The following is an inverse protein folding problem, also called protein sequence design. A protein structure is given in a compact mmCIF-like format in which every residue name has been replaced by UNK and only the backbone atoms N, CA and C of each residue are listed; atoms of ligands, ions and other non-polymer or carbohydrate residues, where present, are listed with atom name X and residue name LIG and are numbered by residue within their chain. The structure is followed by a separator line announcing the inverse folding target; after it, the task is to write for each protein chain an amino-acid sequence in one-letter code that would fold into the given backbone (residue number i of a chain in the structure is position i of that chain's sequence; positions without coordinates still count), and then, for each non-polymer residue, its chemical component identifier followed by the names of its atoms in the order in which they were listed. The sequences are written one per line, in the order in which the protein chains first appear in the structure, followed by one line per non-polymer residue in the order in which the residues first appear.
data_IF_210519432857
#
_entry.id   IF_210519432857
#
_cell.length_a   1.000
_cell.length_b   1.000
_cell.length_c   1.000
_cell.angle_alpha   90.00
_cell.angle_beta   90.00
_cell.angle_gamma   90.00
#
_symmetry.space_group_name_H-M   'P 1'
#
loop_
_entity.id
_entity.type
_entity.pdbx_description
1 polymer ?
#
# COMPACT_ATOMS: atom_id res chain seq x y z
N UNK A 1 16.07 -12.70 -27.76
CA UNK A 1 17.12 -12.48 -27.27
C UNK A 1 18.43 -11.84 -27.38
N UNK A 2 18.79 -11.52 -28.65
CA UNK A 2 19.59 -10.92 -29.32
C UNK A 2 19.81 -9.41 -28.99
N UNK A 3 18.49 -8.92 -28.65
CA UNK A 3 18.58 -7.09 -28.28
C UNK A 3 18.86 -7.30 -26.83
N UNK A 4 18.59 -8.16 -25.74
CA UNK A 4 18.93 -8.33 -24.50
C UNK A 4 20.46 -8.60 -23.99
N UNK A 5 21.29 -9.31 -24.84
CA UNK A 5 22.68 -9.95 -25.00
C UNK A 5 23.33 -8.35 -25.36
N UNK A 6 23.04 -7.55 -26.07
CA UNK A 6 23.44 -7.06 -26.64
C UNK A 6 23.24 -5.55 -25.82
N UNK A 7 22.31 -5.36 -24.85
CA UNK A 7 21.54 -4.06 -23.69
C UNK A 7 23.06 -4.50 -22.80
N UNK A 8 23.30 -6.04 -22.19
CA UNK A 8 23.74 -6.64 -21.35
C UNK A 8 25.09 -5.73 -21.13
N UNK A 9 26.19 -6.08 -23.00
CA UNK A 9 27.24 -6.14 -22.73
C UNK A 9 27.30 -4.17 -23.15
N UNK A 10 26.44 -3.40 -23.21
CA UNK A 10 26.14 -1.64 -23.26
C UNK A 10 26.45 -1.73 -22.16
N UNK A 11 25.60 -2.29 -20.74
CA UNK A 11 25.51 -1.83 -19.49
C UNK A 11 26.99 -2.14 -18.96
N UNK A 12 27.76 -3.88 -19.39
CA UNK A 12 28.75 -4.06 -18.94
C UNK A 12 30.12 -2.92 -19.33
N UNK A 13 30.05 -2.65 -20.72
CA UNK A 13 31.16 -1.12 -20.97
C UNK A 13 30.84 -0.13 -20.23
N UNK A 14 30.01 0.60 -19.37
CA UNK A 14 29.52 1.38 -19.21
C UNK A 14 28.98 2.24 -20.25
N UNK A 15 28.62 1.77 -21.32
CA UNK A 15 27.50 2.62 -22.76
C UNK A 15 26.44 2.35 -22.62
N UNK A 16 25.74 2.03 -21.56
CA UNK A 16 24.15 2.12 -21.10
C UNK A 16 24.42 2.04 -19.95
N UNK A 17 24.36 3.47 -19.33
CA UNK A 17 23.48 4.17 -17.70
C UNK A 17 22.56 3.94 -17.32
N UNK A 18 22.36 4.28 -16.40
CA UNK A 18 20.52 4.21 -15.85
C UNK A 18 20.06 5.66 -16.30
N UNK A 19 21.04 6.69 -16.27
CA UNK A 19 20.35 8.08 -16.52
C UNK A 19 19.91 7.96 -18.39
N UNK A 20 19.89 7.08 -18.81
CA UNK A 20 19.97 7.08 -20.32
C UNK A 20 18.55 6.55 -20.37
N UNK A 21 18.13 5.65 -19.73
CA UNK A 21 16.40 4.96 -19.45
C UNK A 21 16.05 6.20 -19.58
N UNK A 22 15.78 7.70 -19.01
CA UNK A 22 15.33 8.50 -18.89
C UNK A 22 15.38 9.56 -20.33
N UNK A 23 16.82 9.69 -20.33
CA UNK A 23 17.27 10.59 -21.28
C UNK A 23 16.67 10.13 -22.90
N UNK A 24 16.15 8.80 -22.83
CA UNK A 24 16.20 8.36 -24.46
C UNK A 24 14.89 7.69 -23.91
N UNK A 25 13.79 7.88 -23.19
CA UNK A 25 12.72 7.03 -22.71
C UNK A 25 12.71 5.47 -23.04
N UNK A 26 13.53 4.72 -22.88
CA UNK A 26 14.01 3.38 -23.22
C UNK A 26 12.80 2.43 -22.32
N UNK A 27 12.10 3.22 -21.22
CA UNK A 27 11.20 2.30 -20.64
C UNK A 27 9.93 2.20 -21.90
N UNK A 28 9.61 3.28 -22.27
CA UNK A 28 8.33 3.72 -23.20
C UNK A 28 8.89 2.92 -24.60
N UNK A 29 10.01 2.97 -25.38
CA UNK A 29 10.05 1.98 -26.14
C UNK A 29 10.87 0.56 -25.62
N UNK A 30 10.54 0.07 -24.96
CA UNK A 30 10.43 -1.08 -24.42
C UNK A 30 9.11 -1.45 -23.94
N UNK A 31 7.58 -0.62 -23.53
CA UNK A 31 6.78 -0.64 -23.31
C UNK A 31 5.73 -1.99 -24.43
N UNK A 32 6.15 -2.60 -25.12
CA UNK A 32 5.02 -3.31 -25.74
C UNK A 32 5.42 -5.20 -25.77
N UNK A 33 4.55 -5.66 -25.75
CA UNK A 33 3.89 -7.03 -25.61
C UNK A 33 5.17 -7.86 -25.89
N UNK A 34 5.32 -7.65 -27.06
CA UNK A 34 6.86 -8.33 -27.86
C UNK A 34 8.37 -7.83 -27.15
N UNK A 35 8.18 -7.36 -26.48
CA UNK A 35 9.60 -6.62 -25.96
C UNK A 35 9.92 -6.74 -24.04
N UNK A 36 8.91 -7.48 -23.62
CA UNK A 36 8.66 -8.01 -22.71
C UNK A 36 10.13 -8.31 -21.62
N UNK A 37 11.26 -8.69 -22.50
CA UNK A 37 12.70 -9.45 -21.84
C UNK A 37 12.72 -8.15 -22.12
N UNK A 38 12.92 -7.27 -23.00
CA UNK A 38 13.52 -5.90 -23.19
C UNK A 38 13.21 -4.75 -21.91
N UNK A 39 11.85 -4.82 -21.67
CA UNK A 39 11.13 -3.85 -20.38
C UNK A 39 11.84 -4.26 -19.13
N UNK A 40 11.62 -5.52 -19.34
CA UNK A 40 12.07 -6.39 -18.23
C UNK A 40 13.99 -5.88 -17.15
N UNK A 41 14.72 -6.21 -18.40
CA UNK A 41 15.97 -5.56 -18.00
C UNK A 41 16.01 -4.25 -17.75
N UNK A 42 15.39 -3.36 -18.69
CA UNK A 42 15.18 -1.66 -18.66
C UNK A 42 14.62 -1.66 -17.40
N UNK A 43 13.60 -2.01 -16.62
CA UNK A 43 13.38 -1.86 -15.72
C UNK A 43 13.74 -1.74 -14.34
N UNK A 44 14.86 -3.18 -14.69
CA UNK A 44 15.90 -3.81 -13.49
C UNK A 44 17.23 -2.90 -13.52
N UNK A 45 17.31 -1.88 -14.92
CA UNK A 45 18.70 -1.05 -14.45
C UNK A 45 17.47 0.49 -13.86
N UNK A 46 16.76 0.81 -13.81
CA UNK A 46 15.65 1.91 -13.14
C UNK A 46 14.32 1.60 -12.85
N UNK A 47 14.39 1.29 -12.02
CA UNK A 47 13.37 0.72 -11.03
C UNK A 47 12.00 2.34 -11.29
N UNK A 48 13.05 3.52 -11.21
CA UNK A 48 12.12 4.82 -10.65
C UNK A 48 11.66 5.38 -12.48
N UNK A 49 12.01 4.77 -13.14
CA UNK A 49 11.44 4.87 -14.09
C UNK A 49 9.82 4.88 -14.60
N UNK A 50 9.16 3.93 -13.95
CA UNK A 50 8.31 4.31 -13.52
C UNK A 50 6.83 5.48 -13.23
N UNK A 51 8.32 6.19 -11.89
CA UNK A 51 7.40 7.34 -11.42
C UNK A 51 8.04 8.44 -12.30
N UNK A 52 8.79 8.58 -13.22
CA UNK A 52 9.12 9.31 -13.94
C UNK A 52 7.74 9.68 -15.27
N UNK A 53 7.83 10.70 -15.45
CA UNK A 53 7.06 11.44 -16.71
C UNK A 53 7.50 10.90 -18.22
N UNK A 54 6.61 10.76 -18.90
CA UNK A 54 7.45 10.12 -20.09
C UNK A 54 7.65 11.76 -21.25
N UNK A 55 8.66 11.71 -22.25
CA UNK A 55 9.13 12.44 -22.95
C UNK A 55 7.97 13.17 -23.91
N UNK A 56 7.27 11.35 -23.88
CA UNK A 56 6.21 11.56 -25.46
C UNK A 56 4.80 11.24 -24.94
N UNK A 57 4.41 11.42 -23.30
CA UNK A 57 3.11 11.07 -23.49
C UNK A 57 2.57 12.51 -22.12
N UNK A 58 1.63 12.72 -21.87
CA UNK A 58 1.31 13.66 -20.65
C UNK A 58 1.16 12.94 -19.79
N UNK A 59 2.10 12.07 -18.85
CA UNK A 59 1.74 11.51 -17.88
C UNK A 59 3.35 10.54 -17.89
N UNK A 60 3.16 9.54 -16.46
CA UNK A 60 3.82 8.30 -16.79
C UNK A 60 3.60 7.76 -17.38
N UNK A 61 4.85 6.65 -17.37
CA UNK A 61 5.07 5.29 -18.67
C UNK A 61 3.79 4.62 -18.26
N UNK A 62 3.80 4.28 -16.89
CA UNK A 62 2.23 3.55 -16.81
C UNK A 62 0.70 3.84 -17.59
N UNK A 63 0.29 5.27 -17.58
CA UNK A 63 -0.59 5.79 -18.15
C UNK A 63 -0.54 5.70 -19.85
N UNK A 64 0.35 5.38 -20.25
CA UNK A 64 0.44 5.39 -21.99
C UNK A 64 0.87 3.70 -22.24
N UNK A 65 0.62 3.06 -20.85
CA UNK A 65 0.79 1.85 -21.27
C UNK A 65 -0.14 1.23 -20.83
N UNK A 66 -1.47 1.33 -20.39
CA UNK A 66 -2.72 1.03 -20.58
C UNK A 66 -3.74 1.38 -21.43
N UNK A 67 -3.70 2.52 -21.97
CA UNK A 67 -4.19 3.06 -23.02
C UNK A 67 -3.78 2.01 -24.19
N UNK A 68 -3.16 1.15 -24.33
CA UNK A 68 -2.52 0.24 -25.37
C UNK A 68 -3.91 -0.64 -25.50
N UNK A 69 -3.08 -1.86 -26.04
CA UNK A 69 -3.62 -3.05 -25.93
C UNK A 69 -3.70 -4.24 -24.91
N UNK A 70 -4.49 -4.39 -24.38
CA UNK A 70 -4.63 -5.38 -23.50
C UNK A 70 -3.54 -6.59 -23.38
N UNK A 71 -3.10 -7.16 -24.18
CA UNK A 71 -2.10 -7.48 -24.30
C UNK A 71 -0.89 -7.15 -24.09
N UNK A 72 -0.28 -5.70 -24.61
CA UNK A 72 0.67 -5.32 -23.81
C UNK A 72 0.81 -4.75 -22.42
N UNK A 73 -1.20 -4.53 -21.47
CA UNK A 73 -1.00 -4.18 -20.15
C UNK A 73 -0.64 -5.80 -19.64
N UNK A 74 -0.90 -6.48 -19.81
CA UNK A 74 -0.61 -7.81 -18.92
C UNK A 74 1.21 -7.98 -19.07
N UNK A 75 1.90 -7.47 -20.45
CA UNK A 75 3.31 -7.68 -20.08
C UNK A 75 3.61 -7.06 -19.73
N UNK A 76 3.23 -5.81 -19.46
CA UNK A 76 3.60 -4.80 -18.59
C UNK A 76 3.57 -4.98 -17.02
N UNK A 77 2.16 -5.20 -16.48
CA UNK A 77 2.03 -5.66 -15.09
C UNK A 77 2.97 -6.81 -14.77
N UNK A 78 3.08 -7.80 -15.82
CA UNK A 78 3.53 -9.33 -15.49
C UNK A 78 4.92 -8.98 -14.78
N UNK A 79 5.93 -8.43 -16.07
CA UNK A 79 7.69 -7.66 -15.65
C UNK A 79 7.14 -6.77 -14.31
N UNK A 80 6.94 -5.93 -14.12
CA UNK A 80 6.51 -4.87 -13.26
C UNK A 80 6.69 -5.93 -11.56
N UNK A 81 5.11 -6.70 -11.94
CA UNK A 81 4.94 -7.36 -10.76
C UNK A 81 6.61 -8.31 -10.43
N UNK A 82 6.94 -9.19 -11.51
CA UNK A 82 8.13 -10.28 -11.32
C UNK A 82 9.32 -9.51 -10.92
N UNK A 83 9.54 -8.18 -11.49
CA UNK A 83 10.76 -7.15 -10.62
C UNK A 83 10.70 -6.79 -9.07
N UNK A 84 9.42 -6.07 -9.13
CA UNK A 84 8.95 -5.31 -7.62
C UNK A 84 7.47 -5.73 -7.28
N UNK A 85 7.40 -7.08 -6.81
CA UNK A 85 6.38 -7.42 -6.24
C UNK A 85 5.61 -6.27 -5.62
N UNK A 86 6.20 -5.25 -4.58
CA UNK A 86 5.33 -4.48 -3.83
C UNK A 86 5.14 -3.25 -4.56
N UNK A 87 5.32 -2.74 -5.33
CA UNK A 87 4.97 -1.88 -6.50
C UNK A 87 3.45 -1.71 -7.36
N UNK A 88 2.77 -2.47 -6.77
CA UNK A 88 1.45 -2.31 -7.20
C UNK A 88 0.46 -1.30 -7.24
N UNK A 89 1.17 -0.49 -6.50
CA UNK A 89 0.94 1.00 -6.29
C UNK A 89 0.70 1.68 -7.30
N UNK A 90 1.47 1.63 -8.80
CA UNK A 90 1.13 2.18 -9.76
C UNK A 90 -0.31 2.02 -9.92
N UNK A 91 -0.24 0.77 -9.83
CA UNK A 91 -2.04 0.98 -10.81
C UNK A 91 -2.84 2.10 -10.27
N UNK A 92 -2.87 2.77 -8.92
CA UNK A 92 -3.09 3.92 -8.60
C UNK A 92 -2.36 5.19 -8.30
N UNK A 93 -1.27 5.08 -9.12
CA UNK A 93 -0.72 6.93 -9.44
C UNK A 93 -1.65 7.35 -10.45
N UNK A 94 -0.88 8.61 -10.05
CA UNK A 94 -2.00 9.56 -10.61
C UNK A 94 -1.33 10.43 -11.97
N UNK A 95 -1.87 10.66 -12.73
CA UNK A 95 -1.63 11.56 -13.90
C UNK A 95 -1.67 13.12 -13.10
N UNK A 96 -1.24 14.32 -14.16
CA UNK A 96 -1.61 15.36 -14.28
C UNK A 96 -2.90 16.49 -13.51
N UNK A 97 -4.15 15.29 -14.40
CA UNK A 97 -4.98 15.67 -13.56
C UNK A 97 -5.94 14.43 -12.61
N UNK A 98 -5.21 13.81 -11.99
CA UNK A 98 -5.86 13.05 -11.01
C UNK A 98 -6.51 11.89 -11.32
N UNK A 99 -6.78 11.26 -12.79
CA UNK A 99 -6.49 10.46 -12.87
C UNK A 99 -5.89 8.86 -12.65
N UNK A 100 -6.14 7.98 -12.32
CA UNK A 100 -5.19 6.55 -11.96
C UNK A 100 -4.93 5.74 -12.98
N UNK A 101 -3.80 5.22 -12.96
CA UNK A 101 -4.00 4.20 -14.13
C UNK A 101 -4.82 3.00 -14.11
N UNK A 102 -5.11 2.84 -13.27
CA UNK A 102 -6.75 1.65 -13.30
C UNK A 102 -7.49 2.40 -13.88
N UNK A 103 -8.35 3.79 -13.32
CA UNK A 103 -9.27 4.17 -14.01
C UNK A 103 -9.03 4.54 -16.09
N UNK A 104 -7.49 4.72 -16.43
CA UNK A 104 -7.44 4.41 -17.59
C UNK A 104 -7.41 3.20 -18.33
N UNK A 105 -7.32 1.95 -17.42
CA UNK A 105 -7.35 0.61 -17.47
C UNK A 105 -8.65 0.19 -17.92
N UNK A 106 -9.72 0.87 -16.83
CA UNK A 106 -11.50 0.53 -16.76
C UNK A 106 -11.63 1.01 -18.20
N UNK A 107 -11.44 2.56 -18.57
CA UNK A 107 -12.07 3.06 -19.39
C UNK A 107 -11.99 2.09 -21.05
N UNK A 108 -10.56 2.22 -20.93
CA UNK A 108 -10.23 1.15 -21.93
C UNK A 108 -10.85 0.17 -22.28
N UNK A 109 -10.53 -0.74 -21.61
CA UNK A 109 -10.68 -2.59 -21.89
C UNK A 109 -12.03 -3.03 -20.91
N UNK A 110 -12.60 -2.13 -20.22
CA UNK A 110 -13.66 -2.40 -19.45
C UNK A 110 -13.38 -3.40 -18.00
N UNK A 111 -14.48 -2.93 -17.32
CA UNK A 111 -14.01 -3.69 -15.57
C UNK A 111 -13.63 -5.03 -15.99
N UNK A 112 -13.93 -5.71 -16.25
CA UNK A 112 -14.42 -7.64 -16.22
C UNK A 112 -12.51 -7.90 -16.96
N UNK A 113 -12.30 -7.41 -18.15
CA UNK A 113 -11.09 -7.57 -18.88
C UNK A 113 -9.70 -6.88 -18.26
N UNK A 114 -10.33 -5.81 -17.47
CA UNK A 114 -8.85 -4.97 -16.36
C UNK A 114 -8.69 -5.68 -15.25
N UNK A 115 -9.49 -6.30 -14.48
CA UNK A 115 -9.74 -7.37 -13.01
C UNK A 115 -9.01 -8.54 -13.52
N UNK A 116 -9.66 -9.33 -14.55
CA UNK A 116 -9.30 -10.70 -14.74
C UNK A 116 -7.46 -10.34 -15.38
N UNK A 117 -7.17 -9.77 -15.55
CA UNK A 117 -5.57 -9.49 -15.77
C UNK A 117 -4.98 -9.39 -14.76
N UNK A 118 -5.81 -8.31 -13.78
CA UNK A 118 -4.94 -8.18 -12.44
C UNK A 118 -4.66 -9.43 -11.66
N UNK A 119 -6.22 -9.84 -11.54
CA UNK A 119 -6.31 -11.12 -10.84
C UNK A 119 -5.57 -12.01 -11.18
N UNK A 120 -5.08 -12.26 -12.07
CA UNK A 120 -4.34 -13.68 -12.98
C UNK A 120 -2.65 -12.92 -12.78
N UNK A 121 -2.61 -12.14 -12.23
CA UNK A 121 -0.89 -11.42 -12.57
C UNK A 121 -0.73 -11.20 -10.70
N UNK A 122 -1.85 -10.96 -9.98
CA UNK A 122 -1.60 -11.29 -8.65
C UNK A 122 -1.88 -12.45 -7.43
N UNK A 123 -3.09 -13.44 -8.12
CA UNK A 123 -2.88 -14.62 -7.56
C UNK A 123 -1.91 -15.54 -7.16
N UNK A 124 -0.77 -15.72 -8.20
CA UNK A 124 0.54 -15.99 -7.55
C UNK A 124 1.18 -15.19 -6.21
N UNK A 125 1.05 -14.61 -5.83
CA UNK A 125 1.06 -13.61 -4.47
C UNK A 125 0.50 -12.96 -3.88
N UNK A 126 -0.74 -14.46 -3.39
CA UNK A 126 -1.41 -14.17 -2.49
C UNK A 126 -1.37 -13.35 -1.35
N UNK A 127 0.04 -12.74 -1.18
CA UNK A 127 0.25 -12.47 0.33
C UNK A 127 -0.34 -10.85 -0.50
N UNK A 128 -0.12 -10.20 -1.17
CA UNK A 128 0.06 -9.19 -1.89
C UNK A 128 -0.84 -8.29 -1.41
N UNK A 129 -1.27 -7.13 -0.65
CA UNK A 129 -1.97 -6.53 -0.20
C UNK A 129 -2.80 -5.54 -0.64
N UNK A 130 -3.42 -6.08 -1.82
CA UNK A 130 -3.74 -4.83 -3.24
C UNK A 130 -4.83 -3.96 -2.64
N UNK A 131 -5.53 -4.62 -2.06
CA UNK A 131 -6.88 -3.94 -1.16
C UNK A 131 -6.51 -2.71 0.04
N UNK A 132 -5.20 -2.75 0.36
CA UNK A 132 -4.51 -1.79 1.24
C UNK A 132 -4.40 -0.07 0.19
N UNK A 133 -3.71 -0.83 -1.07
CA UNK A 133 -3.26 0.18 -1.57
C UNK A 133 -4.36 0.64 -2.39
N UNK A 134 -5.57 0.39 -2.90
CA UNK A 134 -7.21 0.42 -3.45
C UNK A 134 -7.55 1.48 -2.49
N UNK A 135 -7.67 1.30 -1.34
CA UNK A 135 -8.55 2.22 -0.31
C UNK A 135 -7.78 3.57 0.18
N UNK A 136 -6.09 3.36 0.01
CA UNK A 136 -5.48 4.68 0.32
C UNK A 136 -5.36 5.38 -1.05
N UNK A 137 -5.17 4.71 -1.70
CA UNK A 137 -4.84 5.61 -3.29
C UNK A 137 -6.02 6.27 -4.68
N UNK A 138 -6.82 4.95 -3.96
CA UNK A 138 -8.41 5.00 -4.65
C UNK A 138 -9.30 4.69 -3.97
N UNK A 139 -9.94 5.10 -3.03
CA UNK A 139 -10.93 4.61 -2.24
C UNK A 139 -12.29 4.49 -3.31
N UNK A 140 -12.53 5.71 -4.49
CA UNK A 140 -13.65 5.26 -5.15
C UNK A 140 -13.70 3.66 -5.69
N UNK A 141 -12.75 3.03 -6.15
CA UNK A 141 -12.54 2.00 -6.61
C UNK A 141 -13.13 0.30 -5.14
N UNK A 142 -12.46 0.64 -4.35
CA UNK A 142 -12.33 -0.25 -3.00
C UNK A 142 -13.68 -1.26 -3.47
N UNK A 143 -14.67 -1.64 -3.37
CA UNK A 143 -15.97 -2.07 -3.63
C UNK A 143 -15.50 -3.09 -5.06
N UNK A 144 -14.46 -2.72 -5.85
CA UNK A 144 -14.39 -3.81 -7.30
C UNK A 144 -13.26 -4.03 -6.66
N UNK A 145 -12.49 -4.05 -6.04
CA UNK A 145 -11.06 -4.72 -5.78
C UNK A 145 -11.74 -5.93 -4.49
N UNK A 146 -12.48 -5.31 -3.69
CA UNK A 146 -12.66 -5.95 -2.61
C UNK A 146 -13.89 -7.59 -3.03
N UNK A 147 -14.35 -7.08 -4.13
CA UNK A 147 -15.36 -8.15 -4.68
C UNK A 147 -14.70 -9.17 -5.56
N UNK A 148 -13.36 -8.81 -6.37
CA UNK A 148 -11.96 -9.21 -6.97
C UNK A 148 -10.94 -10.58 -5.97
N UNK A 149 -10.74 -9.41 -4.77
CA UNK A 149 -9.87 -10.05 -4.15
C UNK A 149 -10.50 -10.56 -2.25
N UNK A 150 -11.51 -10.98 -1.99
CA UNK A 150 -12.22 -10.92 -0.79
C UNK A 150 -11.22 -11.40 0.69
N UNK A 151 -10.04 -12.54 -0.42
CA UNK A 151 -9.30 -12.60 0.79
C UNK A 151 -8.11 -11.66 0.94
N UNK A 152 -8.04 -10.49 0.33
CA UNK A 152 -7.26 -9.81 0.74
C UNK A 152 -7.57 -8.77 1.66
N UNK A 153 -8.55 -9.12 2.80
CA UNK A 153 -9.19 -8.03 3.74
C UNK A 153 -8.20 -8.87 4.58
N UNK A 154 -7.73 -9.76 4.85
CA UNK A 154 -7.35 -10.68 5.91
C UNK A 154 -5.39 -9.89 5.94
N UNK A 155 -5.00 -9.77 5.10
CA UNK A 155 -3.66 -9.81 4.34
C UNK A 155 -3.15 -8.57 5.52
N UNK A 156 -1.86 -8.29 5.85
CA UNK A 156 -1.33 -7.12 6.44
C UNK A 156 -0.65 -6.73 5.49
N UNK A 157 -0.20 -5.04 5.26
CA UNK A 157 0.63 -4.81 4.59
C UNK A 157 1.92 -4.87 4.63
N UNK A 158 3.22 -4.58 4.36
CA UNK A 158 4.55 -4.34 4.13
C UNK A 158 5.00 -4.28 5.51
N UNK A 159 4.19 -3.15 6.18
CA UNK A 159 4.88 -3.07 7.71
C UNK A 159 4.09 -3.47 9.09
N UNK A 160 3.20 -4.93 8.61
CA UNK A 160 2.49 -5.47 9.57
C UNK A 160 0.93 -5.48 9.67
N UNK A 161 0.87 -4.07 9.39
CA UNK A 161 -0.85 -3.76 9.38
C UNK A 161 -1.84 -4.24 8.95
N UNK A 162 -3.03 -4.27 9.72
CA UNK A 162 -4.60 -4.68 9.48
C UNK A 162 -5.06 -3.54 8.45
N UNK A 163 -5.66 -3.75 7.53
CA UNK A 163 -6.36 -3.17 6.53
C UNK A 163 -6.93 -1.71 6.84
N UNK A 164 -7.65 -1.71 8.30
CA UNK A 164 -8.28 -0.45 9.20
C UNK A 164 -6.68 0.39 9.69
N UNK A 165 -5.62 -0.30 10.11
CA UNK A 165 -4.58 0.33 10.46
C UNK A 165 -3.70 1.40 9.42
N UNK A 166 -3.91 0.46 8.50
CA UNK A 166 -3.60 1.11 7.20
C UNK A 166 -4.09 2.11 7.07
N UNK A 167 -5.58 2.34 7.09
CA UNK A 167 -6.41 3.26 6.69
C UNK A 167 -6.06 4.21 7.69
N UNK A 168 -6.35 4.07 9.22
CA UNK A 168 -5.75 4.92 9.96
C UNK A 168 -4.63 5.97 9.73
N UNK A 169 -3.59 5.17 9.57
CA UNK A 169 -2.46 5.63 9.33
C UNK A 169 -2.41 6.60 8.13
N UNK A 170 -3.31 6.41 6.64
CA UNK A 170 -3.08 7.17 5.84
C UNK A 170 -4.17 8.68 5.99
N UNK A 171 -4.16 8.43 7.10
CA UNK A 171 -4.71 9.78 7.94
C UNK A 171 -5.98 10.24 7.29
N UNK A 172 -6.95 11.40 7.78
CA UNK A 172 -8.42 11.78 8.71
C UNK A 172 -9.31 11.93 7.10
N UNK A 173 -8.81 12.03 5.82
CA UNK A 173 -9.22 11.88 4.58
C UNK A 173 -9.50 10.55 4.01
N UNK A 174 -8.58 9.78 4.69
CA UNK A 174 -8.61 8.12 4.02
C UNK A 174 -10.19 7.43 5.17
N UNK A 175 -9.74 8.32 6.11
CA UNK A 175 -10.48 7.43 6.76
C UNK A 175 -12.52 7.50 6.73
N UNK A 176 -12.52 9.65 5.96
CA UNK A 176 -13.82 9.85 5.46
C UNK A 176 -14.16 9.11 4.46
N UNK A 177 -13.26 8.79 3.68
CA UNK A 177 -13.46 8.37 1.81
C UNK A 177 -14.03 6.27 2.44
N UNK A 178 -13.55 6.05 3.46
CA UNK A 178 -13.78 4.62 3.65
C UNK A 178 -14.33 5.01 5.33
N UNK A 179 -15.44 5.75 5.59
CA UNK A 179 -16.22 5.57 6.46
C UNK A 179 -17.10 4.16 6.98
N UNK A 180 -17.59 3.75 6.19
CA UNK A 180 -18.74 2.30 5.95
C UNK A 180 -17.44 1.31 6.43
N UNK A 181 -16.35 1.07 6.52
CA UNK A 181 -14.86 0.55 6.77
C UNK A 181 -14.54 0.84 8.39
N UNK A 182 -14.56 1.95 8.94
CA UNK A 182 -14.10 2.61 9.81
C UNK A 182 -15.64 2.34 10.53
N UNK A 183 -16.59 2.49 10.70
CA UNK A 183 -17.66 2.04 11.47
C UNK A 183 -17.91 0.49 11.94
N UNK A 184 -17.16 -0.42 11.03
CA UNK A 184 -17.26 -1.52 11.19
C UNK A 184 -16.08 -2.54 12.11
N UNK A 185 -15.06 -1.66 12.42
CA UNK A 185 -14.27 -1.69 13.54
C UNK A 185 -14.58 -2.36 14.52
N UNK A 186 -14.60 -3.48 15.03
CA UNK A 186 -14.01 -4.61 16.19
C UNK A 186 -13.96 -4.34 17.23
N UNK A 187 -14.26 -4.62 18.87
CA UNK A 187 -13.82 -4.08 19.52
C UNK A 187 -12.28 -4.56 19.88
N UNK A 188 -11.72 -5.93 19.06
CA UNK A 188 -10.50 -6.26 19.12
C UNK A 188 -9.68 -5.46 18.32
N UNK A 189 -9.90 -4.77 17.25
CA UNK A 189 -9.00 -4.30 16.52
C UNK A 189 -9.44 -2.57 16.79
N UNK A 190 -9.94 -2.82 17.62
CA UNK A 190 -9.84 -1.24 18.48
C UNK A 190 -8.92 -1.26 19.54
N UNK A 191 -8.66 -2.43 20.27
CA UNK A 191 -7.52 -2.61 21.33
C UNK A 191 -5.97 -3.26 20.08
N UNK A 192 -6.29 -2.67 19.29
CA UNK A 192 -4.89 -3.46 18.38
C UNK A 192 -4.46 -2.23 18.14
N UNK A 193 -2.77 -2.38 18.53
CA UNK A 193 -1.86 -0.99 18.27
C UNK A 193 -1.00 -1.28 16.92
N UNK A 194 -1.33 0.21 16.24
CA UNK A 194 -0.32 0.03 15.20
C UNK A 194 1.38 -0.63 15.52
N UNK A 195 1.59 -1.59 14.39
CA UNK A 195 2.93 -2.32 15.07
C UNK A 195 4.20 -1.57 15.03
N UNK A 196 3.80 0.09 13.86
CA UNK A 196 4.71 1.17 13.94
C UNK A 196 4.87 2.29 14.38
N UNK A 197 3.53 2.70 14.97
CA UNK A 197 3.59 3.69 15.53
C UNK A 197 3.44 3.13 17.33
N UNK A 198 2.94 2.52 17.50
CA UNK A 198 2.25 1.67 18.67
C UNK A 198 1.38 2.06 19.55
N UNK A 199 0.44 3.42 18.63
CA UNK A 199 -0.56 3.72 19.07
C UNK A 199 -1.81 2.99 18.69
N UNK A 200 -2.89 3.30 19.24
CA UNK A 200 -4.59 2.12 19.54
C UNK A 200 -4.79 3.04 18.19
N UNK A 201 -6.34 2.50 17.87
CA UNK A 201 -6.87 3.56 16.71
C UNK A 201 -7.71 4.64 16.71
N UNK A 202 -7.72 5.20 18.36
CA UNK A 202 -8.26 6.18 18.72
C UNK A 202 -7.34 7.02 18.59
N UNK A 203 -6.03 7.08 18.82
CA UNK A 203 -5.03 7.96 19.26
C UNK A 203 -3.87 8.43 17.54
N UNK A 204 -4.30 6.82 16.58
CA UNK A 204 -4.20 7.36 15.84
C UNK A 204 -4.67 8.32 14.62
N UNK A 205 -6.84 7.99 14.75
CA UNK A 205 -7.10 8.68 14.15
C UNK A 205 -6.70 10.59 14.93
N UNK A 206 -7.04 10.79 16.00
CA UNK A 206 -6.10 12.10 16.46
C UNK A 206 -4.97 12.66 16.49
N UNK A 207 -3.63 12.30 16.00
CA UNK A 207 -2.95 12.19 15.32
C UNK A 207 -2.31 13.02 14.06
N UNK A 208 -3.11 12.58 12.73
CA UNK A 208 -2.79 12.81 12.48
C UNK A 208 -3.09 14.02 11.75
N UNK A 209 -2.50 14.80 10.79
CA UNK A 209 -2.49 16.22 9.80
C UNK A 209 -4.18 16.40 9.90
N UNK A 210 -4.46 15.92 9.61
CA UNK A 210 -6.64 16.00 9.66
C UNK A 210 -6.58 15.39 10.97
N UNK A 211 -6.84 15.38 11.53
CA UNK A 211 -7.11 14.41 13.22
C UNK A 211 -8.03 14.92 13.45
N UNK A 212 -9.36 13.52 13.44
CA UNK A 212 -10.18 13.72 13.74
C UNK A 212 -11.14 13.50 15.30
N UNK A 213 -11.16 14.77 15.91
CA UNK A 213 -11.75 14.08 17.32
C UNK A 213 -13.03 13.51 17.97
N UNK A 214 -14.01 13.76 16.55
CA UNK A 214 -15.49 13.18 16.66
C UNK A 214 -14.88 11.39 16.79
N UNK A 215 -14.07 10.95 15.63
CA UNK A 215 -14.08 9.79 14.84
C UNK A 215 -13.12 8.74 16.55
N UNK A 216 -12.31 9.87 17.05
CA UNK A 216 -11.73 9.27 18.03
C UNK A 216 -12.64 9.14 19.32
N UNK A 217 -13.16 10.46 19.72
CA UNK A 217 -14.17 9.86 20.91
C UNK A 217 -15.27 8.67 20.42
N UNK A 218 -15.74 8.86 19.31
CA UNK A 218 -16.60 7.30 19.15
C UNK A 218 -16.17 6.18 19.27
N UNK A 219 -14.25 5.91 18.44
CA UNK A 219 -14.04 4.70 18.79
C UNK A 219 -13.77 4.66 20.61
N UNK A 220 -13.37 5.52 21.06
CA UNK A 220 -13.21 5.29 22.89
C UNK A 220 -14.62 5.30 23.42
N UNK A 221 -15.55 5.57 23.00
CA UNK A 221 -16.57 5.46 23.36
C UNK A 221 -17.38 3.46 23.23
N UNK A 222 -17.01 3.37 21.94
CA UNK A 222 -16.98 2.09 21.63
C UNK A 222 -16.29 0.82 22.76
N UNK A 223 -14.87 1.25 23.02
CA UNK A 223 -13.69 0.65 24.21
C UNK A 223 -13.22 1.38 24.77
N UNK A 224 -14.17 1.97 26.29
CA UNK A 224 -13.30 2.87 27.06
C UNK A 224 -12.34 2.21 27.98
N UNK A 225 -12.45 0.42 28.15
CA UNK A 225 -11.24 0.00 28.73
C UNK A 225 -9.29 -0.20 28.22
N UNK A 226 -10.09 0.28 26.68
CA UNK A 226 -8.56 0.92 26.63
C UNK A 226 -7.77 1.94 27.57
N UNK A 227 -8.29 2.55 27.91
CA UNK A 227 -7.75 3.60 28.28
C UNK A 227 -7.38 3.22 29.84
N UNK A 228 -8.42 2.59 30.64
CA UNK A 228 -7.91 2.05 31.87
C UNK A 228 -6.51 1.27 31.95
N UNK A 229 -6.75 0.05 30.45
CA UNK A 229 -5.21 -0.86 30.26
C UNK A 229 -3.66 0.68 30.30
N UNK A 230 -4.29 1.81 30.19
CA UNK A 230 -2.68 2.50 29.68
C UNK A 230 -2.36 3.28 31.31
N UNK A 231 -3.14 2.88 32.13
CA UNK A 231 -3.01 3.65 33.47
C UNK A 231 -2.06 2.48 34.09
N UNK A 232 -0.54 2.79 34.35
CA UNK A 232 0.06 1.60 35.31
C UNK A 232 -0.50 1.85 36.90
N UNK A 233 -0.91 0.28 36.92
CA UNK A 233 -1.31 -0.27 38.18
C UNK A 233 -0.20 -0.16 39.10
N UNK A 234 -0.42 1.35 39.51
CA UNK A 234 0.51 1.55 40.70
C UNK A 234 0.30 0.45 41.99
N UNK A 235 1.25 -0.54 42.20
CA UNK A 235 1.71 -1.99 42.78
C UNK A 235 1.73 -0.90 44.01
N UNK A 236 1.33 -0.48 44.99
CA UNK A 236 0.84 -0.12 46.11
C UNK A 236 0.96 -0.73 47.17
N UNK A 237 2.28 -1.96 47.12
CA UNK A 237 2.77 -3.04 48.23
C UNK A 237 1.90 -2.33 49.54
N UNK A 238 1.48 -2.28 49.55
CA UNK A 238 1.07 -2.84 51.35
C UNK A 238 2.42 -3.52 52.13
N UNK A 239 2.98 -2.90 52.62
CA UNK A 239 4.39 -3.37 53.32
C UNK A 239 3.46 -2.81 55.19
N UNK A 240 2.53 -4.12 55.43
CA UNK A 240 1.89 -3.73 56.88
C UNK A 240 3.10 -4.18 57.51
N UNK A 241 3.68 -3.14 58.36
CA UNK A 241 4.88 -3.68 59.15
C UNK A 241 4.31 -4.39 60.53
N UNK A 242 5.31 -4.71 60.67
CA UNK A 242 5.84 -5.97 61.30
C UNK A 242 6.04 -5.00 62.44
N UNK A 243 5.36 -4.82 63.70
CA UNK A 243 5.35 -3.85 64.79
C UNK A 243 5.81 -5.03 65.99
N UNK A 244 7.40 -5.52 66.24
CA UNK A 244 7.73 -5.83 67.04
C UNK A 244 7.40 -5.30 68.54
N UNK A 245 6.99 -6.03 69.27
CA UNK A 245 6.92 -5.19 70.77
C UNK A 245 7.71 -6.11 71.96
N UNK A 246 8.80 -5.54 72.10
CA UNK A 246 9.90 -5.44 73.11
C UNK A 246 9.68 -4.95 74.67
N UNK A 247 9.54 -5.24 75.48
CA UNK A 247 10.16 -5.48 76.60
C UNK A 247 9.23 -5.03 77.54
N UNK A 248 9.08 -4.78 79.41
CA UNK A 248 9.83 -4.84 80.12
C UNK A 248 9.38 -5.40 81.58
N UNK A 249 9.18 -6.27 82.49
CA UNK A 249 9.85 -5.72 83.90
C UNK A 249 7.93 -6.04 84.27
N UNK A 250 7.66 -6.63 85.86
CA UNK A 250 8.38 -6.98 86.81
C UNK A 250 8.23 -8.45 87.28
#
# INVERSE_FOLDING_TARGET
MRYVSALKTLQEENLLLKEDVHRYDLLYASGWEQSKLRFKFILQLDPDALNKFSLYMPGHFMHGAMSRGAATMRAIFESTFECYPDQAGFLFQKDLIGRTVFQEALEKHGEYNTMSVIRDIISPHMDFPILHHALIAAPKFTSIFANWFPEAYSLRDSYGRSLIQAILAAGGKCVIENSIIFASISHDQIQERDPVTTLYPFAAVASGEDGDLQKSFYLLRRQPGVVNGMIPKNNTSKKRGKKRKKGKAE
#
